data_IF_628554647737
#
_entry.id   IF_628554647737
#
_cell.length_a   1.000
_cell.length_b   1.000
_cell.length_c   1.000
_cell.angle_alpha   90.00
_cell.angle_beta   90.00
_cell.angle_gamma   90.00
#
_symmetry.space_group_name_H-M   'P 1'
#
loop_
_entity.id
_entity.type
_entity.pdbx_description
1 polymer ?
#
# COMPACT_ATOMS: atom_id res chain seq x y z
N UNK A 1 -19.10 1.95 4.52
CA UNK A 1 -20.36 0.62 4.28
C UNK A 1 -20.30 0.20 5.42
N UNK A 2 -21.91 -0.33 6.33
CA UNK A 2 -21.81 -1.44 7.28
C UNK A 2 -22.49 -2.39 6.52
N UNK A 3 -22.30 -3.68 6.68
CA UNK A 3 -23.64 -4.76 6.19
C UNK A 3 -23.40 -5.48 6.98
N UNK A 4 -24.76 -6.34 7.11
CA UNK A 4 -25.22 -7.94 7.65
C UNK A 4 -24.72 -8.80 6.39
N UNK A 5 -24.58 -10.17 6.85
CA UNK A 5 -24.56 -11.26 5.92
C UNK A 5 -25.98 -10.72 4.59
N UNK A 6 -27.15 -10.70 5.02
CA UNK A 6 -28.09 -10.49 4.24
C UNK A 6 -27.79 -8.95 3.45
N UNK A 7 -27.76 -8.15 3.61
CA UNK A 7 -27.66 -6.96 3.03
C UNK A 7 -26.67 -7.30 2.16
N UNK A 8 -25.40 -7.62 2.41
CA UNK A 8 -24.05 -7.94 1.40
C UNK A 8 -25.06 -9.04 0.37
N UNK A 9 -25.32 -9.86 0.61
CA UNK A 9 -26.06 -10.96 -0.47
C UNK A 9 -27.25 -10.40 -1.10
N UNK A 10 -28.06 -9.34 -0.76
CA UNK A 10 -28.89 -8.47 -1.47
C UNK A 10 -27.94 -7.13 -2.36
N UNK A 11 -26.94 -6.69 -2.11
CA UNK A 11 -26.12 -5.69 -2.80
C UNK A 11 -25.99 -5.96 -4.17
N UNK A 12 -26.14 -5.35 -4.88
CA UNK A 12 -26.75 -6.14 -6.55
C UNK A 12 -25.41 -5.62 -7.01
N UNK A 13 -25.17 -4.69 -7.09
CA UNK A 13 -23.52 -4.13 -7.55
C UNK A 13 -21.97 -3.92 -6.42
N UNK A 14 -21.32 -5.06 -6.53
CA UNK A 14 -20.30 -4.90 -5.33
C UNK A 14 -19.33 -4.32 -5.89
N UNK A 15 -18.78 -3.17 -4.73
CA UNK A 15 -17.73 -2.61 -5.03
C UNK A 15 -16.80 -2.39 -3.40
N UNK A 16 -15.54 -3.09 -4.03
CA UNK A 16 -14.45 -3.36 -2.83
C UNK A 16 -13.58 -2.88 -3.19
N UNK A 17 -12.50 -2.42 -2.19
CA UNK A 17 -11.30 -1.59 -1.93
C UNK A 17 -10.73 -2.95 -1.14
N UNK A 18 -9.55 -3.31 -1.84
CA UNK A 18 -8.46 -4.14 -1.31
C UNK A 18 -7.74 -3.63 -0.80
N UNK A 19 -7.43 -3.42 0.80
CA UNK A 19 -6.46 -2.69 1.68
C UNK A 19 -5.35 -4.00 2.66
N UNK A 20 -3.95 -3.74 2.17
CA UNK A 20 -3.14 -4.50 2.82
C UNK A 20 -1.77 -4.51 2.32
N UNK A 21 -0.87 -4.94 2.96
CA UNK A 21 0.51 -4.82 2.70
C UNK A 21 0.75 -5.27 1.15
N UNK A 22 2.18 -4.94 0.54
CA UNK A 22 2.57 -5.92 -0.66
C UNK A 22 2.34 -7.31 -0.63
N UNK A 23 2.32 -8.13 -1.71
CA UNK A 23 2.35 -9.38 -1.59
C UNK A 23 0.92 -10.22 -0.47
N UNK A 24 0.77 -9.77 -0.10
CA UNK A 24 -0.37 -10.66 0.93
C UNK A 24 -1.61 -11.02 -0.23
N UNK A 25 -1.52 -10.64 -1.20
CA UNK A 25 -2.72 -11.36 -2.41
C UNK A 25 -4.13 -10.55 -2.95
N UNK A 26 -3.67 -8.95 -2.63
CA UNK A 26 -4.32 -8.10 -3.71
C UNK A 26 -5.06 -8.29 -4.74
N UNK A 27 -3.40 -8.28 -5.27
CA UNK A 27 -3.56 -8.39 -7.15
C UNK A 27 -3.70 -9.37 -7.63
N UNK A 28 -3.48 -10.46 -6.93
CA UNK A 28 -4.13 -12.38 -6.64
C UNK A 28 -5.52 -12.35 -7.22
N UNK A 29 -6.07 -11.84 -6.25
CA UNK A 29 -8.07 -11.28 -6.01
C UNK A 29 -8.29 -10.30 -7.45
N UNK A 30 -7.97 -9.40 -7.53
CA UNK A 30 -8.24 -8.22 -8.91
C UNK A 30 -7.74 -9.19 -9.65
N UNK A 31 -6.46 -9.51 -9.98
CA UNK A 31 -6.66 -10.75 -11.66
C UNK A 31 -7.45 -11.97 -11.31
N UNK A 32 -7.92 -12.43 -10.58
CA UNK A 32 -9.23 -13.60 -10.67
C UNK A 32 -10.34 -12.89 -10.63
N UNK A 33 -10.46 -11.69 -9.95
CA UNK A 33 -12.00 -11.15 -10.51
C UNK A 33 -12.11 -10.05 -12.09
N UNK A 34 -11.04 -9.32 -12.71
CA UNK A 34 -10.87 -9.16 -13.77
C UNK A 34 -11.57 -10.30 -15.12
N UNK A 35 -11.82 -11.59 -14.89
CA UNK A 35 -12.17 -12.18 -15.96
C UNK A 35 -13.55 -12.69 -15.69
N UNK A 36 -14.44 -11.63 -15.56
CA UNK A 36 -15.85 -12.26 -14.25
C UNK A 36 -16.46 -10.12 -14.87
N UNK A 37 -17.16 -10.22 -14.30
CA UNK A 37 -18.31 -9.30 -14.38
C UNK A 37 -17.75 -7.64 -13.31
N UNK A 38 -16.35 -8.13 -13.05
CA UNK A 38 -15.84 -7.12 -12.36
C UNK A 38 -14.96 -5.78 -12.76
N UNK A 39 -15.04 -4.66 -13.07
CA UNK A 39 -14.17 -3.73 -13.55
C UNK A 39 -12.96 -3.37 -12.35
N UNK A 40 -11.70 -3.79 -12.87
CA UNK A 40 -10.43 -3.80 -12.43
C UNK A 40 -9.69 -2.42 -12.02
N UNK A 41 -9.77 -1.43 -11.03
CA UNK A 41 -9.33 -0.30 -10.90
C UNK A 41 -8.12 -0.38 -10.63
N UNK A 42 -6.92 0.32 -10.56
CA UNK A 42 -5.40 -0.15 -10.28
C UNK A 42 -4.99 1.27 -10.10
N UNK A 43 -4.89 1.37 -8.59
CA UNK A 43 -4.08 2.81 -8.11
C UNK A 43 -2.92 3.08 -8.13
N UNK A 44 -2.17 1.68 -8.54
CA UNK A 44 -0.84 2.42 -8.77
C UNK A 44 -0.41 2.44 -10.69
N UNK A 45 -1.55 1.71 -11.39
CA UNK A 45 -1.58 2.48 -12.46
C UNK A 45 -2.16 3.39 -12.96
N UNK A 46 -3.04 4.01 -12.65
CA UNK A 46 -3.96 5.58 -11.95
C UNK A 46 -2.70 6.26 -11.92
N UNK A 47 -1.69 6.12 -10.97
CA UNK A 47 -1.17 7.33 -10.24
C UNK A 47 0.35 7.56 -11.39
N UNK A 48 0.42 6.51 -11.92
CA UNK A 48 1.56 6.42 -13.45
C UNK A 48 0.94 7.08 -14.61
N UNK A 49 -0.18 6.71 -15.05
CA UNK A 49 -0.49 7.31 -16.00
C UNK A 49 -1.12 8.38 -16.06
N UNK A 50 -1.65 8.74 -14.55
CA UNK A 50 -2.72 10.08 -14.78
C UNK A 50 -2.04 11.28 -14.63
N UNK A 51 -0.66 11.11 -12.98
CA UNK A 51 -0.48 11.82 -12.09
C UNK A 51 1.31 11.97 -12.22
N UNK A 52 1.57 11.12 -12.47
CA UNK A 52 2.75 10.87 -12.51
C UNK A 52 3.71 10.53 -13.68
N UNK A 53 2.90 10.77 -14.63
CA UNK A 53 3.24 10.27 -16.45
C UNK A 53 4.21 11.78 -16.92
N UNK A 54 3.68 12.87 -16.55
CA UNK A 54 4.35 14.28 -16.87
C UNK A 54 5.64 14.38 -15.77
N UNK A 55 5.57 14.30 -15.08
CA UNK A 55 6.83 14.37 -13.68
C UNK A 55 7.83 13.79 -14.02
N UNK A 56 7.67 12.06 -14.82
CA UNK A 56 8.38 11.19 -15.57
C UNK A 56 8.84 11.58 -16.43
N UNK A 57 8.14 11.95 -17.49
CA UNK A 57 8.22 12.71 -18.79
C UNK A 57 9.59 13.79 -18.58
N UNK A 58 9.35 14.60 -17.87
CA UNK A 58 10.31 15.82 -17.57
C UNK A 58 11.38 15.07 -16.78
N UNK A 59 11.50 14.48 -15.68
CA UNK A 59 12.77 14.05 -15.68
C UNK A 59 13.85 13.14 -16.32
N UNK A 60 12.72 12.29 -17.22
CA UNK A 60 13.76 11.91 -18.49
C UNK A 60 14.53 12.90 -19.76
N UNK A 61 13.19 13.83 -19.98
CA UNK A 61 14.08 14.80 -20.44
C UNK A 61 14.70 15.88 -20.35
N UNK A 62 15.24 15.96 -18.41
CA UNK A 62 15.69 16.98 -18.09
C UNK A 62 17.29 16.54 -18.16
N UNK A 63 16.90 14.84 -17.98
CA UNK A 63 18.66 13.85 -18.17
C UNK A 63 18.93 14.03 -19.56
N UNK A 64 17.69 13.76 -20.58
CA UNK A 64 18.23 13.87 -21.71
C UNK A 64 19.07 15.01 -22.44
N UNK A 65 18.44 16.14 -21.89
CA UNK A 65 19.12 17.35 -22.31
C UNK A 65 20.67 18.04 -21.58
N UNK A 66 20.93 16.56 -20.96
CA UNK A 66 22.84 16.71 -20.52
C UNK A 66 23.04 15.85 -21.99
N UNK A 67 22.67 15.48 -23.03
CA UNK A 67 23.28 14.79 -23.82
C UNK A 67 23.27 15.97 -24.90
N UNK A 68 24.78 15.71 -25.16
CA UNK A 68 24.38 17.14 -26.55
C UNK A 68 23.74 16.38 -27.93
N UNK A 69 23.55 15.64 -28.38
CA UNK A 69 22.89 14.64 -29.08
C UNK A 69 22.02 14.62 -28.99
N UNK A 70 21.32 14.26 -28.16
CA UNK A 70 19.93 13.85 -27.61
C UNK A 70 19.18 15.62 -27.80
N UNK A 71 19.89 16.41 -27.30
CA UNK A 71 19.31 17.66 -26.95
C UNK A 71 19.19 18.51 -27.96
N UNK A 72 19.82 17.99 -29.20
CA UNK A 72 19.67 18.48 -30.74
C UNK A 72 19.01 18.28 -31.06
N UNK A 73 18.53 16.29 -31.01
CA UNK A 73 17.43 15.93 -31.68
C UNK A 73 16.00 16.60 -30.24
N UNK A 74 15.60 16.77 -29.70
CA UNK A 74 14.73 17.16 -29.17
C UNK A 74 14.11 18.56 -28.97
N UNK A 75 15.19 19.41 -28.79
CA UNK A 75 14.81 20.85 -29.12
C UNK A 75 14.48 20.94 -30.83
N UNK A 76 14.65 20.58 -31.34
CA UNK A 76 14.85 20.51 -33.29
C UNK A 76 13.01 19.35 -32.91
N UNK A 77 12.19 18.67 -32.60
CA UNK A 77 11.27 18.22 -32.19
C UNK A 77 11.39 16.50 -33.28
N UNK A 78 12.57 16.49 -33.57
CA UNK A 78 12.78 15.31 -34.42
C UNK A 78 12.82 14.13 -33.74
N UNK A 79 12.60 13.96 -32.10
CA UNK A 79 12.04 12.82 -31.36
C UNK A 79 11.09 13.64 -30.55
N UNK A 80 10.46 12.03 -29.60
CA UNK A 80 9.56 12.10 -28.51
C UNK A 80 9.80 11.01 -27.93
N UNK A 81 9.58 11.38 -26.52
CA UNK A 81 10.16 10.66 -25.49
C UNK A 81 8.18 10.14 -24.75
N UNK A 82 8.38 9.04 -24.77
CA UNK A 82 6.25 8.70 -23.86
C UNK A 82 7.02 7.51 -23.11
N UNK A 83 6.31 7.47 -22.16
CA UNK A 83 6.22 6.61 -21.27
C UNK A 83 5.32 5.62 -21.96
N UNK A 84 5.97 4.31 -21.36
CA UNK A 84 5.12 3.02 -21.49
C UNK A 84 4.72 2.14 -20.21
N UNK A 85 3.82 3.13 -19.77
CA UNK A 85 3.19 2.22 -17.90
C UNK A 85 2.35 1.47 -18.34
N UNK A 86 2.47 0.06 -17.83
CA UNK A 86 1.45 -1.58 -18.02
C UNK A 86 0.92 -1.43 -16.88
N UNK A 87 -0.33 -1.80 -16.51
CA UNK A 87 -0.69 -2.07 -15.27
C UNK A 87 0.03 -3.36 -14.48
N UNK A 88 0.54 -4.20 -15.28
CA UNK A 88 1.86 -4.98 -14.74
C UNK A 88 2.86 -4.60 -14.59
N UNK A 89 3.77 -3.55 -15.22
CA UNK A 89 4.72 -3.26 -15.16
C UNK A 89 4.88 -1.48 -14.94
N UNK A 90 4.85 -1.37 -13.80
CA UNK A 90 4.96 0.07 -13.21
C UNK A 90 6.55 0.36 -12.76
N UNK A 91 7.32 0.04 -13.80
CA UNK A 91 9.05 0.49 -13.86
C UNK A 91 8.89 2.04 -13.50
N UNK A 92 8.60 2.61 -14.83
CA UNK A 92 8.55 3.67 -14.50
C UNK A 92 8.39 4.85 -13.57
N UNK A 93 7.24 4.28 -12.64
CA UNK A 93 6.58 4.85 -11.84
C UNK A 93 7.46 4.63 -9.83
N UNK A 94 8.32 3.39 -10.31
CA UNK A 94 8.84 2.83 -9.11
C UNK A 94 10.81 3.30 -9.30
N UNK A 95 11.29 3.82 -10.25
CA UNK A 95 12.35 4.60 -11.21
C UNK A 95 12.21 5.78 -10.42
N UNK A 96 10.81 6.80 -10.88
CA UNK A 96 10.52 8.13 -10.60
C UNK A 96 11.26 8.26 -8.81
N UNK A 97 9.78 7.10 -8.15
CA UNK A 97 10.07 7.23 -6.69
C UNK A 97 11.72 7.41 -6.19
N UNK A 98 12.51 6.39 -6.65
CA UNK A 98 13.88 6.40 -6.43
C UNK A 98 14.02 5.75 -4.92
N UNK A 99 15.29 5.52 -4.58
CA UNK A 99 15.74 5.13 -3.11
C UNK A 99 16.62 6.07 -2.77
N UNK A 100 16.83 6.36 -1.83
CA UNK A 100 17.51 7.45 -0.38
C UNK A 100 18.64 6.93 -0.66
N UNK A 101 19.96 7.75 -0.81
CA UNK A 101 21.29 7.79 -0.84
C UNK A 101 22.11 8.27 -1.63
N UNK A 102 23.51 7.81 -1.56
CA UNK A 102 24.16 8.25 -2.80
C UNK A 102 24.89 8.75 -3.99
N UNK A 103 24.60 9.20 -5.02
CA UNK A 103 24.15 8.93 -6.27
C UNK A 103 25.19 8.32 -7.04
N UNK A 104 26.13 8.58 -6.57
CA UNK A 104 27.40 7.03 -6.99
C UNK A 104 27.00 5.99 -7.35
N UNK A 105 26.01 5.19 -6.45
CA UNK A 105 25.28 4.48 -5.99
C UNK A 105 23.99 4.48 -6.62
N UNK A 106 23.38 5.80 -7.77
CA UNK A 106 22.27 5.67 -8.17
C UNK A 106 21.19 5.77 -7.07
N UNK A 107 21.35 6.21 -5.60
CA UNK A 107 20.79 6.84 -4.73
C UNK A 107 19.94 8.34 -5.29
N UNK A 108 19.51 9.03 -4.43
CA UNK A 108 18.72 10.18 -3.97
C UNK A 108 19.35 11.11 -3.56
N UNK A 109 19.72 12.45 -3.37
CA UNK A 109 19.83 12.88 -2.15
C UNK A 109 18.36 13.31 -1.59
N UNK A 110 18.49 13.81 0.10
CA UNK A 110 17.27 13.84 0.89
C UNK A 110 16.62 14.58 0.40
N UNK A 111 16.54 15.61 -0.43
CA UNK A 111 15.88 16.62 -1.19
C UNK A 111 14.81 16.17 -2.16
N UNK A 112 16.05 15.84 -2.85
CA UNK A 112 14.94 14.80 -4.04
C UNK A 112 14.20 13.81 -3.85
N UNK A 113 14.85 13.24 -3.15
CA UNK A 113 13.70 11.61 -2.35
C UNK A 113 12.01 12.43 -1.86
N UNK A 114 12.70 13.68 -0.95
CA UNK A 114 11.70 13.93 0.08
C UNK A 114 10.32 14.72 -1.34
N UNK A 115 11.07 15.74 -2.29
CA UNK A 115 10.20 15.72 -3.43
C UNK A 115 9.02 14.90 -4.13
N UNK A 116 10.07 13.63 -4.29
CA UNK A 116 9.70 12.97 -5.29
C UNK A 116 8.55 11.94 -4.57
N UNK A 117 8.84 11.80 -2.98
CA UNK A 117 7.46 10.89 -2.04
C UNK A 117 6.49 11.85 -1.67
N UNK A 118 6.51 13.33 -1.66
CA UNK A 118 5.63 13.75 -1.92
C UNK A 118 4.86 14.06 -3.12
N UNK A 119 5.07 14.41 -4.55
CA UNK A 119 4.40 13.87 -5.56
C UNK A 119 3.75 12.44 -5.41
N UNK A 120 4.73 11.46 -5.24
CA UNK A 120 3.76 10.44 -5.17
C UNK A 120 2.73 10.40 -4.13
N UNK A 121 3.15 10.89 -3.31
CA UNK A 121 2.10 11.04 -1.82
C UNK A 121 0.56 11.65 -2.54
N UNK A 122 0.08 13.02 -3.47
CA UNK A 122 -0.59 13.60 -3.83
C UNK A 122 -0.83 12.79 -5.07
N UNK A 123 -0.12 12.48 -5.62
CA UNK A 123 -0.94 11.20 -6.93
C UNK A 123 -1.56 10.48 -6.40
N UNK A 124 -1.01 9.47 -5.23
CA UNK A 124 -1.87 8.23 -4.74
C UNK A 124 -3.08 8.52 -4.18
N UNK A 125 -3.04 9.74 -3.23
CA UNK A 125 -4.52 10.74 -3.02
C UNK A 125 -5.43 11.12 -4.25
N UNK A 126 -4.83 11.44 -5.02
CA UNK A 126 -5.92 12.24 -6.40
C UNK A 126 -6.36 10.89 -6.86
N UNK A 127 -5.55 9.81 -7.08
CA UNK A 127 -5.97 8.27 -7.92
C UNK A 127 -6.97 7.71 -7.12
N UNK A 128 -6.76 7.78 -5.76
CA UNK A 128 -8.07 7.57 -4.72
C UNK A 128 -9.28 8.59 -4.75
N UNK A 129 -9.00 9.58 -4.89
CA UNK A 129 -10.17 10.95 -5.50
C UNK A 129 -10.47 10.50 -6.33
N UNK A 130 -10.42 9.80 -7.56
CA UNK A 130 -11.10 9.25 -8.86
C UNK A 130 -12.03 7.86 -8.52
N UNK A 131 -11.69 7.34 -8.09
CA UNK A 131 -12.32 5.86 -7.70
C UNK A 131 -13.94 6.55 -7.70
N UNK A 132 -14.50 6.89 -7.02
CA UNK A 132 -16.21 7.44 -7.39
C UNK A 132 -16.33 7.73 -8.77
N UNK A 133 -16.14 8.28 -9.64
CA UNK A 133 -15.70 8.53 -10.70
C UNK A 133 -15.59 6.83 -11.79
N UNK A 134 -14.29 6.04 -11.35
CA UNK A 134 -14.54 4.89 -12.26
C UNK A 134 -15.49 4.46 -11.72
N UNK A 135 -16.04 4.12 -10.64
CA UNK A 135 -17.31 3.23 -10.50
C UNK A 135 -18.31 3.49 -11.80
N UNK A 136 -18.92 4.61 -12.05
CA UNK A 136 -19.40 5.29 -12.57
C UNK A 136 -19.15 4.91 -13.87
N UNK A 137 -17.80 5.04 -14.32
CA UNK A 137 -17.50 4.89 -15.50
C UNK A 137 -17.32 3.05 -16.11
N UNK A 138 -16.89 2.33 -14.53
CA UNK A 138 -17.45 0.93 -15.00
C UNK A 138 -18.47 0.45 -15.25
N UNK A 139 -19.76 0.84 -14.94
CA UNK A 139 -21.27 0.79 -15.02
C UNK A 139 -20.94 1.18 -16.32
N UNK A 140 -21.53 2.56 -16.60
CA UNK A 140 -21.99 3.46 -17.23
C UNK A 140 -21.37 3.08 -18.91
N UNK A 141 -19.85 3.04 -19.13
CA UNK A 141 -19.05 2.75 -20.46
C UNK A 141 -19.13 1.43 -20.97
N UNK A 142 -18.59 0.95 -19.56
CA UNK A 142 -17.64 -0.78 -20.10
C UNK A 142 -19.01 -2.09 -19.31
N UNK A 143 -20.14 -1.48 -19.05
CA UNK A 143 -21.00 -2.35 -18.49
C UNK A 143 -20.91 -3.56 -17.58
N UNK A 144 -19.50 -3.18 -16.78
CA UNK A 144 -19.60 -3.89 -15.35
C UNK A 144 -20.15 -3.62 -14.20
N UNK A 145 -21.15 -4.39 -13.85
CA UNK A 145 -21.96 -4.63 -12.76
C UNK A 145 -21.29 -4.69 -11.54
N UNK A 146 -19.73 -4.80 -11.04
CA UNK A 146 -19.19 -4.94 -9.68
C UNK A 146 -17.90 -3.98 -9.79
N UNK A 147 -16.79 -3.88 -9.18
CA UNK A 147 -15.77 -2.83 -9.04
C UNK A 147 -15.08 -3.61 -7.97
N UNK A 148 -13.85 -3.72 -8.28
CA UNK A 148 -12.30 -3.92 -7.04
C UNK A 148 -11.26 -2.87 -7.94
N UNK A 149 -11.38 -2.27 -6.99
CA UNK A 149 -9.84 -1.10 -6.16
C UNK A 149 -8.81 -1.54 -5.22
N UNK A 150 -7.78 -1.72 -6.51
CA UNK A 150 -6.47 -2.67 -5.99
C UNK A 150 -5.71 -1.21 -5.58
N UNK A 151 -5.52 -0.95 -4.66
CA UNK A 151 -4.66 0.03 -3.80
C UNK A 151 -3.46 -0.27 -3.42
N UNK A 152 -2.20 0.78 -3.29
CA UNK A 152 -0.71 0.61 -3.24
C UNK A 152 -0.89 0.34 -1.89
N UNK A 153 0.05 -0.46 -0.93
CA UNK A 153 0.55 -0.87 0.43
C UNK A 153 0.72 0.65 1.28
N UNK A 154 0.99 1.62 0.48
CA UNK A 154 1.30 3.15 1.10
C UNK A 154 -0.10 3.92 1.09
N UNK A 155 -1.38 3.05 1.20
CA UNK A 155 -2.59 3.66 1.72
C UNK A 155 -3.05 4.62 2.71
N UNK A 156 -2.32 3.27 3.92
CA UNK A 156 -2.35 3.69 5.35
C UNK A 156 -1.21 4.57 5.90
N UNK A 157 -0.23 5.57 5.10
CA UNK A 157 0.77 6.34 5.14
C UNK A 157 0.07 7.68 4.63
N UNK A 158 -0.60 7.95 3.68
CA UNK A 158 -1.17 9.34 3.26
C UNK A 158 -1.56 9.98 4.32
N UNK A 159 -2.02 9.54 5.41
CA UNK A 159 -2.24 11.27 6.36
C UNK A 159 -3.07 11.57 6.06
N UNK A 160 -4.06 11.23 5.48
CA UNK A 160 -5.49 12.02 4.50
C UNK A 160 -6.71 11.28 4.70
N UNK A 161 -7.46 11.78 6.01
CA UNK A 161 -8.73 11.17 6.48
C UNK A 161 -9.23 11.26 5.44
N UNK A 162 -9.62 12.26 4.58
CA UNK A 162 -11.06 12.51 3.61
C UNK A 162 -10.75 11.23 2.48
N UNK A 163 -9.95 10.34 2.25
CA UNK A 163 -9.37 9.63 1.37
C UNK A 163 -10.14 8.24 1.91
N UNK A 164 -9.99 7.88 3.52
CA UNK A 164 -10.50 6.86 3.75
C UNK A 164 -11.66 6.90 3.85
N UNK A 165 -12.81 7.91 4.05
CA UNK A 165 -13.67 8.26 4.07
C UNK A 165 -14.78 8.42 3.06
N UNK A 166 -14.05 8.78 1.80
CA UNK A 166 -14.48 8.68 0.26
C UNK A 166 -14.52 7.48 0.31
N UNK A 167 -13.73 6.61 0.75
CA UNK A 167 -13.54 4.77 0.13
C UNK A 167 -14.41 4.17 0.40
N UNK A 168 -14.57 4.35 1.97
CA UNK A 168 -15.92 3.22 2.63
C UNK A 168 -17.08 4.03 2.44
N UNK A 169 -17.36 5.46 1.66
CA UNK A 169 -18.48 5.69 1.49
C UNK A 169 -18.89 4.96 0.01
N UNK A 170 -17.72 4.43 -0.87
CA UNK A 170 -18.12 4.48 -2.13
C UNK A 170 -18.00 2.80 -2.31
N UNK A 171 -16.83 1.91 -1.07
CA UNK A 171 -16.49 0.67 -1.56
C UNK A 171 -16.80 0.01 0.06
N UNK A 172 -16.55 -1.21 0.00
CA UNK A 172 -16.24 -2.10 1.00
C UNK A 172 -15.25 -1.83 1.19
N UNK A 173 -14.37 -1.43 1.91
CA UNK A 173 -12.73 -1.96 1.97
C UNK A 173 -12.52 -3.36 3.09
N UNK A 174 -11.53 -4.21 2.26
CA UNK A 174 -11.74 -4.82 2.54
C UNK A 174 -10.06 -4.98 3.24
N UNK A 175 -9.27 -5.24 4.33
CA UNK A 175 -8.47 -5.27 4.96
C UNK A 175 -7.53 -6.82 4.69
N UNK A 176 -6.58 -7.45 4.35
CA UNK A 176 -5.76 -8.83 4.02
C UNK A 176 -4.79 -7.91 4.81
N UNK A 177 -4.79 -8.94 6.12
CA UNK A 177 -4.14 -9.72 7.23
C UNK A 177 -2.78 -10.58 7.18
N UNK A 178 -1.79 -10.11 7.02
CA UNK A 178 -1.07 -11.75 7.51
C UNK A 178 -1.55 -12.29 8.81
N UNK A 179 -0.90 -13.77 8.99
CA UNK A 179 -1.35 -14.31 10.02
C UNK A 179 -0.61 -14.81 11.23
N UNK A 180 0.47 -15.22 10.53
CA UNK A 180 1.38 -15.66 11.24
C UNK A 180 3.09 -14.81 11.07
N UNK A 181 3.80 -14.81 12.28
CA UNK A 181 4.93 -14.77 11.94
C UNK A 181 6.04 -15.10 11.03
N UNK A 182 6.00 -16.22 10.62
CA UNK A 182 6.65 -17.00 9.76
C UNK A 182 6.63 -16.13 8.71
N UNK A 183 4.87 -16.03 8.13
CA UNK A 183 4.49 -15.12 6.56
C UNK A 183 4.98 -14.12 6.84
N UNK A 184 4.82 -13.30 7.97
CA UNK A 184 5.65 -11.55 7.59
C UNK A 184 7.24 -11.88 7.98
N UNK A 185 7.56 -12.80 8.19
CA UNK A 185 9.23 -12.73 7.99
C UNK A 185 9.87 -13.50 6.61
N UNK A 186 8.99 -14.00 5.92
CA UNK A 186 8.92 -14.35 4.39
C UNK A 186 8.81 -13.46 3.66
N UNK A 187 7.75 -12.42 3.98
CA UNK A 187 7.08 -11.46 3.21
C UNK A 187 8.44 -10.25 3.38
N UNK A 188 9.07 -9.92 4.24
CA UNK A 188 10.59 -9.36 4.68
C UNK A 188 11.47 -9.55 4.34
N UNK A 189 11.75 -11.17 4.06
CA UNK A 189 12.98 -11.39 3.41
C UNK A 189 12.67 -11.41 1.82
N UNK A 190 12.03 -11.73 1.35
CA UNK A 190 11.43 -11.65 -0.12
C UNK A 190 11.88 -10.22 -0.32
N UNK A 191 11.10 -8.58 0.21
CA UNK A 191 11.29 -7.90 -0.21
C UNK A 191 12.82 -7.31 0.10
N UNK A 192 13.36 -7.73 1.27
CA UNK A 192 15.02 -7.26 1.17
C UNK A 192 16.04 -8.33 0.19
N UNK A 193 15.50 -9.56 -0.26
CA UNK A 193 16.24 -10.34 -1.59
C UNK A 193 16.29 -9.30 -2.75
N UNK A 194 14.72 -8.55 -2.87
CA UNK A 194 15.14 -7.46 -4.14
C UNK A 194 14.23 -5.64 -3.44
N UNK A 195 14.95 -5.04 -3.41
CA UNK A 195 14.80 -4.18 -2.36
C UNK A 195 14.27 -2.82 -3.68
N UNK A 196 12.77 -2.52 -3.39
CA UNK A 196 12.32 -2.06 -4.26
C UNK A 196 12.08 -0.44 -3.89
N UNK A 197 12.21 0.84 -4.80
CA UNK A 197 12.28 1.78 -4.05
C UNK A 197 10.44 2.06 -2.97
N UNK A 198 10.48 2.27 -2.07
CA UNK A 198 9.22 2.81 -1.23
C UNK A 198 9.28 3.91 -1.04
N UNK A 199 7.45 4.07 -1.20
CA UNK A 199 6.98 5.75 0.01
C UNK A 199 7.12 5.32 1.37
N UNK A 200 7.62 6.14 1.77
CA UNK A 200 7.88 6.55 3.26
C UNK A 200 6.80 8.02 4.02
N UNK A 201 5.86 7.72 4.68
CA UNK A 201 5.54 9.16 5.38
C UNK A 201 7.22 10.22 5.68
N UNK A 202 6.88 11.48 5.66
CA UNK A 202 7.99 12.31 6.25
C UNK A 202 8.44 11.64 7.59
N UNK A 203 7.31 11.77 8.71
CA UNK A 203 7.29 11.26 10.03
C UNK A 203 8.57 10.05 10.29
N UNK A 204 7.94 8.98 9.47
CA UNK A 204 8.49 8.37 9.85
C UNK A 204 10.08 7.98 8.99
N UNK A 205 10.34 8.64 8.18
CA UNK A 205 11.85 8.99 7.88
C UNK A 205 12.41 10.10 8.35
N UNK A 206 11.99 10.58 9.09
CA UNK A 206 12.40 11.48 10.31
C UNK A 206 13.03 11.06 11.49
N UNK A 207 12.36 9.76 11.71
CA UNK A 207 12.22 8.76 12.74
C UNK A 207 13.52 7.77 12.77
N UNK A 208 13.63 7.23 11.24
CA UNK A 208 14.51 6.14 11.40
C UNK A 208 15.74 6.14 10.35
N UNK A 209 15.62 7.68 9.86
CA UNK A 209 17.14 8.23 8.91
C UNK A 209 18.24 8.45 10.09
N UNK A 210 18.17 8.95 11.30
CA UNK A 210 19.39 9.34 11.87
C UNK A 210 19.74 8.06 12.60
N UNK A 211 19.21 7.35 12.93
CA UNK A 211 19.15 5.58 13.59
C UNK A 211 20.06 5.03 13.01
N UNK A 212 19.37 4.69 11.15
CA UNK A 212 20.47 3.80 10.80
C UNK A 212 21.95 4.63 9.91
N UNK A 213 21.72 6.16 10.23
CA UNK A 213 23.22 6.82 10.17
C UNK A 213 23.95 5.99 11.30
N UNK A 214 23.18 6.42 12.24
CA UNK A 214 24.33 5.99 13.53
C UNK A 214 24.92 4.59 13.74
N UNK A 215 23.82 3.83 13.02
CA UNK A 215 24.25 2.06 13.40
C UNK A 215 25.43 1.91 12.22
N UNK A 216 25.09 2.86 11.26
CA UNK A 216 26.20 2.32 9.88
C UNK A 216 27.49 3.34 10.64
N UNK A 217 28.00 4.14 11.49
CA UNK A 217 28.62 4.78 11.20
C UNK A 217 28.93 5.86 10.04
N UNK A 218 27.51 6.70 9.69
CA UNK A 218 27.37 7.43 8.42
C UNK A 218 27.20 8.72 9.14
N UNK A 219 27.79 9.81 8.02
CA UNK A 219 27.79 11.18 8.61
C UNK A 219 26.54 11.70 7.80
N UNK A 220 26.62 11.57 6.61
CA UNK A 220 25.46 12.33 5.73
C UNK A 220 25.18 11.31 4.46
N UNK A 221 23.82 11.81 4.07
CA UNK A 221 22.79 10.69 3.46
C UNK A 221 23.67 9.98 1.91
N UNK A 222 24.29 10.86 1.06
CA UNK A 222 25.38 10.67 0.54
C UNK A 222 26.39 9.31 0.46
N UNK A 223 26.82 9.59 1.66
CA UNK A 223 27.44 7.82 1.95
C UNK A 223 26.52 6.62 2.03
N UNK A 224 25.19 6.51 2.06
CA UNK A 224 23.68 5.58 1.84
C UNK A 224 24.19 4.98 0.47
N UNK A 225 24.19 3.43 0.63
CA UNK A 225 23.88 2.45 -0.34
C UNK A 225 22.47 1.92 -0.33
N UNK A 226 22.07 2.83 -1.65
CA UNK A 226 20.53 2.94 -1.70
C UNK A 226 19.48 1.36 -1.31
N UNK A 227 20.19 0.16 -1.45
CA UNK A 227 19.53 -1.14 -1.53
C UNK A 227 20.09 -1.73 0.27
N UNK A 228 21.22 -0.83 0.58
CA UNK A 228 21.27 -1.39 2.06
C UNK A 228 20.49 -0.51 2.73
N UNK A 229 20.16 0.57 2.74
CA UNK A 229 18.92 1.37 3.70
C UNK A 229 17.55 0.92 2.80
N UNK A 230 17.20 0.59 1.79
CA UNK A 230 16.34 -0.04 1.61
C UNK A 230 15.60 -1.48 2.41
N UNK A 231 16.70 -2.36 2.71
CA UNK A 231 16.57 -3.59 3.30
C UNK A 231 16.85 -3.09 4.94
N UNK A 232 17.02 -2.62 5.30
CA UNK A 232 17.37 -1.94 6.53
C UNK A 232 16.18 -1.51 7.25
N UNK A 233 15.66 -1.07 6.38
CA UNK A 233 14.01 0.15 6.57
C UNK A 233 12.69 -0.74 6.01
N UNK A 234 12.90 -1.82 5.59
CA UNK A 234 11.79 -2.66 5.27
C UNK A 234 10.84 -2.68 6.52
N UNK A 235 11.65 -3.67 7.26
CA UNK A 235 11.10 -4.50 8.44
C UNK A 235 10.61 -3.42 9.11
N UNK A 236 11.42 -2.02 9.34
CA UNK A 236 10.75 -1.56 10.26
C UNK A 236 9.25 -0.55 9.83
N UNK A 237 9.29 -0.37 8.33
CA UNK A 237 8.38 -0.02 7.45
C UNK A 237 7.08 -1.19 7.90
N UNK A 238 7.26 -1.96 7.56
CA UNK A 238 6.29 -3.19 7.67
C UNK A 238 5.45 -3.42 8.58
N UNK A 239 6.41 -3.53 9.87
CA UNK A 239 5.50 -3.15 11.35
C UNK A 239 4.89 -2.08 11.94
N UNK A 240 5.61 -1.05 11.24
CA UNK A 240 4.63 0.28 11.36
C UNK A 240 3.17 0.22 10.76
N UNK A 241 3.29 -0.21 9.70
CA UNK A 241 1.76 -0.05 8.94
C UNK A 241 1.23 -0.65 9.36
N UNK A 242 1.09 -1.87 10.32
CA UNK A 242 0.46 -3.03 10.37
C UNK A 242 -0.65 -2.09 11.67
N UNK A 243 -0.39 -1.59 12.56
CA UNK A 243 -1.46 -0.65 13.20
C UNK A 243 -2.83 0.19 12.42
N UNK A 244 -1.70 0.64 11.63
CA UNK A 244 -2.65 2.10 10.74
C UNK A 244 -3.58 1.24 9.84
N UNK A 245 -2.85 -0.04 9.39
CA UNK A 245 -3.99 -0.68 8.32
C UNK A 245 -5.21 -1.46 9.41
N UNK A 246 -5.44 -1.41 10.48
CA UNK A 246 -5.73 -1.80 11.58
C UNK A 246 -6.80 -0.65 12.05
N UNK A 247 -6.45 0.58 12.18
CA UNK A 247 -7.12 1.69 11.98
C UNK A 247 -8.14 1.92 11.18
N UNK A 248 -7.38 1.28 10.03
CA UNK A 248 -8.85 1.76 8.73
C UNK A 248 -9.75 0.55 8.66
N UNK A 249 -9.08 -0.32 9.13
CA UNK A 249 -10.25 -1.59 8.96
C UNK A 249 -11.06 -1.54 10.15
N UNK A 250 -10.98 -1.27 11.51
CA UNK A 250 -11.82 -1.33 12.28
C UNK A 250 -12.69 -0.82 12.57
N UNK A 251 -12.79 0.66 11.76
CA UNK A 251 -14.36 1.66 11.94
C UNK A 251 -14.58 1.31 10.52
N UNK A 252 -13.68 1.27 8.96
CA UNK A 252 -14.41 1.36 8.41
C UNK A 252 -13.95 0.05 7.11
N UNK A 253 -14.00 -0.87 7.11
CA UNK A 253 -14.05 -1.97 6.61
C UNK A 253 -14.11 -3.23 7.39
N UNK A 254 -13.68 -4.25 6.80
CA UNK A 254 -13.47 -5.89 7.47
C UNK A 254 -12.53 -6.41 7.43
N UNK A 255 -12.12 -7.51 8.00
CA UNK A 255 -10.63 -8.25 8.16
C UNK A 255 -10.77 -9.45 7.55
N UNK A 256 -10.03 -9.55 6.76
CA UNK A 256 -9.60 -11.49 5.91
C UNK A 256 -7.97 -11.74 6.55
N UNK A 257 -8.06 -12.92 6.43
CA UNK A 257 -6.40 -13.31 6.56
C UNK A 257 -5.63 -13.33 4.70
N UNK A 258 -4.27 -13.04 4.73
CA UNK A 258 -3.86 -14.10 4.12
C UNK A 258 -3.91 -15.35 3.31
N UNK A 259 -3.93 -16.35 4.42
CA UNK A 259 -4.27 -17.53 4.51
C UNK A 259 -5.59 -18.12 3.76
N UNK A 260 -6.67 -17.32 4.53
CA UNK A 260 -8.18 -17.42 3.91
C UNK A 260 -7.79 -16.62 2.17
N UNK A 261 -7.17 -15.36 1.97
CA UNK A 261 -7.19 -15.18 0.17
C UNK A 261 -6.51 -16.53 -0.47
N UNK A 262 -5.46 -16.78 -0.08
CA UNK A 262 -5.01 -18.15 -0.91
C UNK A 262 -5.81 -19.23 -1.33
N UNK A 263 -6.79 -19.68 -0.27
CA UNK A 263 -7.82 -20.82 -0.71
C UNK A 263 -8.66 -19.92 -1.86
N UNK A 264 -9.03 -19.04 -2.18
CA UNK A 264 -10.08 -18.35 -2.94
C UNK A 264 -9.62 -18.74 -4.76
N UNK A 265 -10.03 -19.27 -5.15
CA UNK A 265 -10.50 -19.83 -6.49
C UNK A 265 -11.14 -19.16 -7.55
N UNK A 266 -11.88 -18.38 -7.03
CA UNK A 266 -12.86 -18.10 -8.26
C UNK A 266 -13.72 -16.72 -7.61
N UNK A 267 -14.91 -16.19 -8.19
CA UNK A 267 -15.56 -14.90 -7.71
C UNK A 267 -16.70 -15.95 -6.23
N UNK A 268 -17.13 -16.76 -6.77
CA UNK A 268 -17.78 -17.15 -5.49
C UNK A 268 -17.18 -17.67 -4.52
N UNK A 269 -16.24 -18.44 -4.14
CA UNK A 269 -15.44 -18.68 -3.05
C UNK A 269 -15.03 -16.65 -2.50
N UNK A 270 -14.24 -15.87 -3.31
CA UNK A 270 -13.98 -14.87 -2.49
C UNK A 270 -15.57 -13.85 -2.04
N UNK A 271 -16.72 -13.98 -2.67
CA UNK A 271 -17.88 -13.24 -2.32
C UNK A 271 -18.41 -14.37 -1.42
N UNK A 272 -18.29 -15.61 -0.64
CA UNK A 272 -18.66 -16.45 0.61
C UNK A 272 -17.45 -15.56 1.48
N UNK A 273 -16.17 -15.75 1.20
CA UNK A 273 -15.03 -15.20 2.13
C UNK A 273 -15.31 -13.90 2.73
N UNK A 274 -16.30 -12.71 1.90
CA UNK A 274 -16.60 -11.59 2.12
C UNK A 274 -17.53 -12.00 3.17
N UNK A 275 -19.07 -12.65 3.03
CA UNK A 275 -19.62 -12.39 3.50
C UNK A 275 -19.11 -12.96 5.30
N UNK A 276 -18.76 -14.32 4.93
CA UNK A 276 -17.51 -15.03 6.34
C UNK A 276 -17.32 -13.65 7.52
N UNK A 277 -16.55 -12.89 6.53
CA UNK A 277 -15.77 -11.40 7.32
C UNK A 277 -16.80 -10.84 7.69
N UNK A 278 -17.99 -10.31 7.26
CA UNK A 278 -19.05 -9.68 7.90
C UNK A 278 -19.80 -10.36 8.84
N UNK A 279 -20.09 -11.50 8.75
CA UNK A 279 -20.83 -12.26 9.93
C UNK A 279 -19.82 -11.84 11.32
N UNK A 280 -18.39 -12.45 11.06
CA UNK A 280 -17.40 -11.93 12.23
C UNK A 280 -17.54 -11.03 12.69
N UNK A 281 -17.81 -9.65 11.99
CA UNK A 281 -17.63 -8.17 12.67
C UNK A 281 -18.89 -7.91 13.32
N UNK A 282 -20.32 -8.30 13.00
CA UNK A 282 -21.27 -7.96 13.58
C UNK A 282 -21.65 -8.39 15.53
N UNK A 283 -21.91 -6.83 16.10
CA UNK A 283 -21.98 -6.68 17.12
C UNK A 283 -22.96 -8.06 18.12
N UNK A 284 -22.11 -9.02 18.54
CA UNK A 284 -22.35 -10.11 18.89
C UNK A 284 -21.66 -11.22 19.19
N UNK A 285 -20.31 -10.96 18.87
CA UNK A 285 -19.84 -11.90 18.87
C UNK A 285 -18.44 -11.49 19.69
N UNK A 286 -18.76 -11.54 20.83
CA UNK A 286 -17.93 -10.98 22.49
C UNK A 286 -16.70 -12.17 22.00
N UNK A 287 -15.65 -11.73 21.12
CA UNK A 287 -14.32 -12.80 21.74
C UNK A 287 -13.92 -12.90 23.31
N UNK A 288 -14.20 -14.03 23.59
CA UNK A 288 -13.43 -14.21 24.64
C UNK A 288 -12.18 -14.19 24.68
N UNK A 289 -11.75 -13.21 25.14
CA UNK A 289 -10.24 -12.55 25.82
C UNK A 289 -9.87 -14.18 27.17
N UNK A 290 -9.48 -15.01 26.12
CA UNK A 290 -8.59 -15.85 27.11
C UNK A 290 -7.86 -15.30 28.14
N UNK A 291 -8.39 -15.03 29.56
CA UNK A 291 -7.91 -14.40 30.55
C UNK A 291 -6.43 -15.46 31.00
N UNK A 292 -5.49 -14.62 30.82
CA UNK A 292 -4.15 -15.68 31.55
C UNK A 292 -4.45 -14.72 32.86
N UNK A 293 -5.15 -15.34 33.70
CA UNK A 293 -4.81 -14.66 35.14
C UNK A 293 -3.47 -15.33 35.89
N UNK A 294 -2.54 -14.90 35.51
CA UNK A 294 -1.26 -15.10 36.62
C UNK A 294 -1.63 -15.28 38.08
N UNK A 295 -1.63 -16.20 39.04
CA UNK A 295 -1.36 -16.29 40.01
C UNK A 295 -0.26 -15.86 40.65
N UNK A 296 -0.32 -14.90 41.35
CA UNK A 296 0.22 -14.22 42.34
C UNK A 296 0.27 -14.89 43.40
N UNK A 297 0.85 -15.52 43.87
CA UNK A 297 1.00 -15.89 45.56
C UNK A 297 1.28 -15.20 46.53
N UNK A 298 0.57 -14.91 47.01
CA UNK A 298 0.73 -14.19 48.39
C UNK A 298 1.11 -14.82 49.73
N UNK A 299 2.04 -13.74 50.23
CA UNK A 299 3.14 -14.28 51.35
C UNK A 299 2.66 -12.71 52.24
N UNK A 300 1.85 -13.28 53.29
CA UNK A 300 2.29 -12.66 54.57
C UNK A 300 2.88 -12.71 55.53
N UNK A 301 3.51 -11.89 55.84
CA UNK A 301 4.63 -11.61 57.26
C UNK A 301 3.81 -10.19 58.00
N UNK A 302 3.44 -11.03 59.09
CA UNK A 302 2.89 -10.15 60.21
C UNK A 302 4.16 -9.40 60.82
N UNK A 303 3.71 -8.46 61.32
CA UNK A 303 4.05 -7.88 62.69
C UNK A 303 5.49 -7.90 63.35
N UNK A 304 6.04 -6.90 63.89
CA UNK A 304 6.90 -6.69 65.04
C UNK A 304 7.06 -4.78 65.27
N UNK A 305 6.77 -4.50 66.32
CA UNK A 305 6.54 -3.21 66.89
C UNK A 305 8.49 -2.96 67.53
N UNK A 306 8.72 -1.68 67.65
CA UNK A 306 9.58 -0.94 68.02
C UNK A 306 9.81 0.16 68.17
#
# INVERSE_FOLDING_TARGET
MHFTPESFRAWPTKRITLLGMSGVGKTHISSLLRGHDWFHFSGDYRIGTRYLDEPILDLIKQQAMQVPFLRDLLRNDWIDIKNNIKIHDLGPVLTFVGKLGGPEWGGLSLDEFSRRQAAYRDAEIAAMKDVPEFIRKGQEIYGYPHFVNDVGGSLCELDEPGVVELLAEHTLILYIQTTTREEEETLIKRAQSDPKPLYFRPAFLAEHLPVYLTEKGLEFVAQIEPNDFARWVFPRLFHSRIPRYEAIARPHGYTVTSQEIAQVRDERDFLALLEAAIARKEPGAEVQESGFRGQGSGGTHAAGRA
#
